data_IF_664054141022
#
_entry.id   IF_664054141022
#
_cell.length_a   1.000
_cell.length_b   1.000
_cell.length_c   1.000
_cell.angle_alpha   90.00
_cell.angle_beta   90.00
_cell.angle_gamma   90.00
#
_symmetry.space_group_name_H-M   'P 1'
#
loop_
_entity.id
_entity.type
_entity.pdbx_description
1 polymer ?
#
# COMPACT_ATOMS: atom_id res chain seq x y z
N UNK A 1 14.31 -35.75 -17.41
CA UNK A 1 15.04 -34.95 -16.62
C UNK A 1 16.44 -34.72 -17.53
N UNK A 2 17.46 -36.06 -17.97
CA UNK A 2 18.55 -36.51 -18.42
C UNK A 2 18.50 -35.46 -19.99
N UNK A 3 17.68 -35.78 -20.65
CA UNK A 3 17.63 -34.76 -21.72
C UNK A 3 17.51 -33.50 -21.95
N UNK A 4 16.84 -32.87 -20.89
CA UNK A 4 16.84 -31.19 -20.87
C UNK A 4 17.94 -30.72 -20.10
N UNK A 5 18.70 -31.05 -19.44
CA UNK A 5 19.79 -31.05 -18.50
C UNK A 5 21.21 -31.15 -19.86
N UNK A 6 21.38 -32.01 -20.82
CA UNK A 6 22.17 -32.55 -22.01
C UNK A 6 21.76 -31.20 -22.95
N UNK A 7 20.32 -30.60 -23.31
CA UNK A 7 19.99 -29.73 -24.14
C UNK A 7 20.87 -28.35 -23.74
N UNK A 8 20.71 -27.99 -22.26
CA UNK A 8 21.50 -26.97 -21.40
C UNK A 8 22.84 -27.08 -21.57
N UNK A 9 23.66 -28.02 -21.54
CA UNK A 9 25.07 -27.77 -21.76
C UNK A 9 25.63 -27.90 -23.56
N UNK A 10 24.75 -28.00 -24.00
CA UNK A 10 24.88 -27.98 -25.49
C UNK A 10 24.69 -26.87 -26.14
N UNK A 11 23.49 -25.15 -25.06
CA UNK A 11 23.65 -24.13 -25.42
C UNK A 11 24.75 -23.55 -24.77
N UNK A 12 25.83 -23.76 -23.92
CA UNK A 12 26.53 -23.25 -23.06
C UNK A 12 25.90 -21.93 -21.85
N UNK A 13 25.25 -23.23 -21.89
CA UNK A 13 24.15 -21.65 -20.44
C UNK A 13 24.64 -22.28 -19.56
N UNK A 14 25.47 -21.41 -18.82
CA UNK A 14 26.08 -21.22 -17.27
C UNK A 14 24.69 -21.23 -16.29
N UNK A 15 24.02 -22.05 -15.82
CA UNK A 15 23.34 -22.58 -14.76
C UNK A 15 23.75 -21.30 -13.25
N UNK A 16 25.03 -21.57 -12.98
CA UNK A 16 25.53 -20.82 -12.07
C UNK A 16 25.74 -18.97 -11.81
N UNK A 17 26.06 -18.47 -13.26
CA UNK A 17 25.86 -17.48 -13.66
C UNK A 17 24.63 -16.53 -13.66
N UNK A 18 23.72 -17.34 -14.42
CA UNK A 18 22.05 -16.72 -14.36
C UNK A 18 22.14 -16.54 -12.38
N UNK A 19 22.11 -17.74 -11.73
CA UNK A 19 21.44 -18.11 -10.52
C UNK A 19 22.29 -16.68 -9.73
N UNK A 20 23.75 -16.49 -9.82
CA UNK A 20 24.37 -15.54 -9.04
C UNK A 20 23.53 -13.79 -9.91
N UNK A 21 23.16 -14.01 -11.11
CA UNK A 21 22.91 -12.37 -11.94
C UNK A 21 21.47 -12.38 -10.98
N UNK A 22 21.00 -13.08 -11.09
CA UNK A 22 19.34 -13.14 -10.39
C UNK A 22 18.76 -13.46 -8.82
N UNK A 23 19.48 -14.26 -8.51
CA UNK A 23 19.03 -14.55 -6.94
C UNK A 23 19.82 -13.84 -6.01
N UNK A 24 21.06 -13.45 -5.81
CA UNK A 24 21.88 -12.39 -5.33
C UNK A 24 20.88 -11.26 -4.86
N UNK A 25 21.05 -10.78 -6.12
CA UNK A 25 20.15 -9.15 -6.20
C UNK A 25 18.78 -9.50 -5.30
N UNK A 26 18.29 -10.29 -5.46
CA UNK A 26 16.71 -10.67 -5.55
C UNK A 26 16.34 -10.75 -3.63
N UNK A 27 17.76 -11.59 -3.41
CA UNK A 27 17.34 -12.39 -1.80
C UNK A 27 18.47 -10.37 -1.03
N UNK A 28 18.74 -9.76 -1.65
CA UNK A 28 19.06 -8.90 -1.34
C UNK A 28 18.12 -8.00 -0.79
N UNK A 29 17.57 -7.82 -1.78
CA UNK A 29 16.26 -6.75 -2.04
C UNK A 29 15.24 -7.52 -1.10
N UNK A 30 14.86 -8.78 -0.59
CA UNK A 30 14.36 -9.72 0.16
C UNK A 30 14.59 -8.93 1.90
N UNK A 31 16.03 -9.14 1.82
CA UNK A 31 16.52 -9.08 3.09
C UNK A 31 16.40 -7.65 3.44
N UNK A 32 16.48 -6.39 3.08
CA UNK A 32 16.58 -4.98 2.89
C UNK A 32 14.81 -4.94 3.48
N UNK A 33 14.35 -4.94 2.53
CA UNK A 33 12.87 -5.21 2.81
C UNK A 33 12.48 -5.85 3.96
N UNK A 34 12.52 -6.89 4.49
CA UNK A 34 12.56 -7.10 6.43
C UNK A 34 12.87 -5.80 7.09
N UNK A 35 13.87 -5.76 6.81
CA UNK A 35 14.74 -4.23 8.16
C UNK A 35 14.07 -3.54 7.37
N UNK A 36 13.28 -3.23 6.22
CA UNK A 36 12.76 -1.26 6.49
C UNK A 36 11.51 -1.66 6.76
N UNK A 37 10.62 -2.80 6.62
CA UNK A 37 9.09 -3.12 6.78
C UNK A 37 9.05 -2.98 8.67
N UNK A 38 9.76 -3.53 9.53
CA UNK A 38 9.93 -3.61 11.12
C UNK A 38 9.90 -1.98 11.45
N UNK A 39 10.54 -1.00 11.01
CA UNK A 39 10.68 0.07 11.73
C UNK A 39 9.70 1.35 10.98
N UNK A 40 9.47 0.85 9.26
CA UNK A 40 8.46 1.75 9.22
C UNK A 40 7.19 1.31 9.76
N UNK A 41 6.54 -0.20 10.20
CA UNK A 41 5.64 -0.73 11.16
C UNK A 41 5.52 0.07 12.38
N UNK A 42 6.52 -0.32 13.19
CA UNK A 42 6.44 0.75 14.40
C UNK A 42 6.42 2.18 14.34
N UNK A 43 7.14 2.56 13.49
CA UNK A 43 6.48 4.28 12.96
C UNK A 43 5.09 4.46 12.64
N UNK A 44 4.44 4.07 11.95
CA UNK A 44 3.22 3.76 11.65
C UNK A 44 1.97 3.65 12.60
N UNK A 45 2.85 2.68 14.20
CA UNK A 45 1.67 2.01 15.09
C UNK A 45 2.06 3.79 15.70
N UNK A 46 2.98 4.54 15.72
CA UNK A 46 3.32 5.47 17.01
C UNK A 46 2.49 6.73 16.12
N UNK A 47 2.32 6.90 14.94
CA UNK A 47 1.77 7.65 14.32
C UNK A 47 0.37 8.14 14.79
N UNK A 48 -0.31 9.03 15.05
CA UNK A 48 -1.76 9.37 15.45
C UNK A 48 -2.69 9.38 14.72
N UNK A 49 -3.63 9.98 14.55
CA UNK A 49 -4.87 10.55 13.75
C UNK A 49 -4.35 11.83 13.93
N UNK A 50 -4.68 12.69 12.80
CA UNK A 50 -4.28 14.09 12.94
C UNK A 50 -5.84 14.76 12.02
N UNK A 51 -6.14 16.10 12.83
CA UNK A 51 -7.24 16.45 11.99
C UNK A 51 -8.11 15.87 10.96
N UNK A 52 -8.12 15.66 9.72
CA UNK A 52 -8.21 15.59 8.95
C UNK A 52 -8.97 14.10 8.95
N UNK A 53 -8.13 13.22 9.39
CA UNK A 53 -8.32 11.56 9.71
C UNK A 53 -9.39 11.84 10.35
N UNK A 54 -9.64 12.24 11.58
CA UNK A 54 -11.25 12.31 11.83
C UNK A 54 -12.53 12.57 11.37
N UNK A 55 -12.29 13.37 10.48
CA UNK A 55 -13.30 13.75 9.46
C UNK A 55 -13.64 12.72 8.56
N UNK A 56 -12.68 12.15 8.63
CA UNK A 56 -12.20 10.53 7.14
C UNK A 56 -13.44 9.53 7.74
N UNK A 57 -13.78 9.61 9.10
CA UNK A 57 -15.09 8.74 9.72
C UNK A 57 -16.44 8.13 9.23
N UNK A 58 -16.64 9.67 8.97
CA UNK A 58 -17.81 10.04 8.42
C UNK A 58 -18.15 10.77 7.09
N UNK A 59 -19.07 10.77 6.44
CA UNK A 59 -19.80 10.95 5.38
C UNK A 59 -20.10 12.30 4.92
N UNK A 60 -19.24 13.21 3.54
CA UNK A 60 -18.76 14.08 3.46
C UNK A 60 -20.11 14.59 2.67
N UNK A 61 -21.02 15.30 3.34
CA UNK A 61 -22.14 16.28 2.67
C UNK A 61 -21.39 17.54 1.29
N UNK A 62 -20.39 18.36 2.36
CA UNK A 62 -19.68 19.12 1.65
C UNK A 62 -18.66 19.22 1.69
N UNK A 63 -18.53 20.72 2.20
CA UNK A 63 -16.62 20.67 2.62
C UNK A 63 -16.24 19.83 3.92
N UNK A 64 -16.98 19.71 4.76
CA UNK A 64 -17.17 19.07 6.10
C UNK A 64 -18.29 17.86 6.22
N UNK A 65 -17.81 16.94 7.28
CA UNK A 65 -18.92 16.14 7.47
C UNK A 65 -20.46 17.36 8.22
N UNK A 66 -21.54 16.92 8.09
CA UNK A 66 -22.45 17.75 9.09
C UNK A 66 -22.39 17.65 10.15
N UNK A 67 -23.20 18.62 10.87
CA UNK A 67 -23.28 18.69 12.07
C UNK A 67 -24.38 17.65 12.73
N UNK A 68 -24.92 16.28 12.27
CA UNK A 68 -25.19 15.18 12.42
C UNK A 68 -24.23 13.99 11.80
N UNK A 69 -23.20 13.70 12.03
CA UNK A 69 -22.32 13.00 11.28
C UNK A 69 -23.39 11.85 10.93
N UNK A 70 -22.85 11.43 9.36
CA UNK A 70 -23.44 10.04 9.01
C UNK A 70 -22.29 9.06 9.03
N UNK A 71 -22.40 7.78 9.51
CA UNK A 71 -21.49 7.28 9.12
C UNK A 71 -21.41 6.18 7.68
N UNK A 72 -19.79 5.87 7.74
CA UNK A 72 -19.77 5.30 6.03
C UNK A 72 -19.99 3.42 6.29
N UNK A 73 -21.41 3.40 5.81
CA UNK A 73 -21.60 2.25 5.48
C UNK A 73 -21.24 0.92 4.31
N UNK A 74 -21.43 1.75 3.57
CA UNK A 74 -20.72 1.08 2.60
C UNK A 74 -19.79 1.52 1.53
N UNK A 75 -19.15 0.75 0.82
CA UNK A 75 -18.23 1.28 -0.22
C UNK A 75 -18.36 2.21 -1.04
N UNK A 76 -20.20 2.57 -1.69
CA UNK A 76 -20.44 3.28 -2.04
C UNK A 76 -20.71 5.03 -1.52
N UNK A 77 -20.89 4.53 -0.51
CA UNK A 77 -21.37 5.58 0.54
C UNK A 77 -19.98 6.23 0.54
N UNK A 78 -18.61 6.33 0.26
CA UNK A 78 -17.23 6.47 0.09
C UNK A 78 -17.12 7.25 -0.97
N UNK A 79 -17.58 6.58 -1.92
CA UNK A 79 -17.77 7.55 -3.60
C UNK A 79 -18.35 8.30 -3.49
N UNK A 80 -19.85 8.50 -3.05
CA UNK A 80 -20.72 9.49 -3.01
C UNK A 80 -19.86 10.52 -1.72
N UNK A 81 -19.36 10.16 -1.01
CA UNK A 81 -19.04 11.24 0.01
C UNK A 81 -17.99 11.72 -1.13
N UNK A 82 -16.69 11.25 -1.54
CA UNK A 82 -15.84 11.51 -1.90
C UNK A 82 -15.56 12.75 -3.83
N UNK A 83 -17.29 12.66 -4.29
CA UNK A 83 -17.65 12.98 -5.42
C UNK A 83 -18.06 14.58 -4.85
N UNK A 84 -18.90 14.76 -3.39
CA UNK A 84 -19.45 15.51 -2.83
C UNK A 84 -18.41 16.64 -2.83
N UNK A 85 -17.39 15.78 -1.52
CA UNK A 85 -16.01 16.26 -1.20
C UNK A 85 -15.13 16.60 -2.72
N UNK A 86 -14.92 16.51 -3.31
CA UNK A 86 -14.54 16.88 -4.95
C UNK A 86 -14.93 17.77 -5.70
N UNK A 87 -16.46 18.15 -5.19
CA UNK A 87 -17.10 19.64 -6.29
C UNK A 87 -16.86 20.82 -5.32
N UNK A 88 -16.08 20.27 -3.87
CA UNK A 88 -16.36 21.34 -2.58
C UNK A 88 -14.85 21.57 -2.67
N UNK A 89 -13.56 20.88 -2.80
CA UNK A 89 -12.43 20.53 -2.62
C UNK A 89 -11.59 20.54 -3.70
N UNK A 90 -9.91 20.56 -3.84
CA UNK A 90 -9.37 20.65 -4.61
C UNK A 90 -9.08 19.09 -4.92
N UNK A 91 -8.99 19.21 -6.49
CA UNK A 91 -8.30 17.57 -6.65
C UNK A 91 -7.68 16.61 -6.42
N UNK A 92 -7.47 16.36 -5.37
CA UNK A 92 -6.77 15.35 -4.55
C UNK A 92 -7.35 14.08 -3.87
N UNK A 93 -8.79 13.56 -4.70
CA UNK A 93 -10.26 12.94 -4.41
C UNK A 93 -9.21 11.34 -4.40
N UNK A 94 -8.16 11.33 -5.11
CA UNK A 94 -7.77 9.69 -5.39
C UNK A 94 -6.93 9.09 -4.12
N UNK A 95 -5.75 10.14 -3.17
CA UNK A 95 -5.54 10.01 -2.02
C UNK A 95 -6.49 10.13 -0.78
N UNK A 96 -7.48 10.76 -1.13
CA UNK A 96 -8.43 11.30 0.04
C UNK A 96 -9.61 9.90 0.31
N UNK A 97 -9.72 9.25 -1.23
CA UNK A 97 -10.78 8.15 -1.29
C UNK A 97 -10.11 6.66 -0.37
N UNK A 98 -8.51 6.80 -1.22
CA UNK A 98 -7.92 5.85 -0.32
C UNK A 98 -7.77 5.87 1.39
N UNK A 99 -7.18 6.93 1.63
CA UNK A 99 -7.73 7.22 3.61
C UNK A 99 -8.49 7.11 3.94
N UNK A 100 -9.82 7.70 3.06
CA UNK A 100 -11.21 7.91 4.21
C UNK A 100 -11.55 5.77 3.72
N UNK A 101 -11.19 5.19 2.74
CA UNK A 101 -10.99 3.54 2.90
C UNK A 101 -10.91 3.02 4.31
N UNK A 102 -9.24 3.64 4.12
CA UNK A 102 -8.97 3.24 5.15
C UNK A 102 -8.57 2.77 6.96
N UNK A 103 -9.49 4.37 6.88
CA UNK A 103 -10.68 5.02 8.21
C UNK A 103 -11.67 4.40 8.75
N UNK A 104 -12.23 3.11 7.58
CA UNK A 104 -13.47 2.70 8.37
C UNK A 104 -12.72 1.39 8.50
N UNK A 105 -11.53 0.46 8.89
CA UNK A 105 -11.16 0.21 9.59
C UNK A 105 -10.40 -0.27 10.68
N UNK A 106 -9.98 -0.76 11.17
CA UNK A 106 -8.64 -0.87 12.33
C UNK A 106 -7.50 -0.36 11.85
N UNK A 107 -6.79 0.23 12.21
CA UNK A 107 -5.46 1.17 12.44
C UNK A 107 -4.14 0.17 11.86
N UNK A 108 -4.50 -1.06 12.86
CA UNK A 108 -3.16 -2.13 12.03
C UNK A 108 -3.72 -2.23 10.74
N UNK A 109 -4.40 -2.62 10.03
CA UNK A 109 -4.70 -2.86 8.49
C UNK A 109 -3.72 -1.87 7.74
N UNK A 110 -3.96 -0.25 7.94
CA UNK A 110 -3.39 0.95 7.14
C UNK A 110 -1.59 0.36 7.72
N UNK A 111 -1.64 0.08 8.88
CA UNK A 111 0.15 0.39 9.09
C UNK A 111 0.82 -1.03 8.58
N UNK A 112 0.00 -2.05 8.80
CA UNK A 112 0.54 -3.46 7.92
C UNK A 112 0.69 -2.79 6.39
N UNK A 113 -0.31 -2.20 5.56
CA UNK A 113 -0.42 -2.07 3.77
C UNK A 113 0.37 -1.08 3.68
N UNK A 114 0.67 0.22 4.58
CA UNK A 114 1.34 1.22 4.18
C UNK A 114 2.91 0.53 4.59
N UNK A 115 3.49 -0.53 5.77
CA UNK A 115 4.47 -0.96 5.47
C UNK A 115 4.93 -1.50 4.30
N UNK A 116 4.01 -2.45 3.88
CA UNK A 116 4.11 -3.10 2.66
C UNK A 116 4.26 -2.57 1.45
N UNK A 117 3.63 -1.33 0.97
CA UNK A 117 3.63 -0.31 0.32
C UNK A 117 5.05 0.25 -0.02
N UNK A 118 6.20 0.82 1.14
CA UNK A 118 7.53 1.13 0.87
C UNK A 118 8.25 -0.12 0.68
N UNK A 119 7.70 -1.52 1.46
CA UNK A 119 8.48 -2.75 0.64
C UNK A 119 8.63 -2.68 -0.68
N UNK A 120 7.29 -2.56 -1.43
CA UNK A 120 6.76 -2.84 -2.63
C UNK A 120 7.71 -1.95 -3.39
N UNK A 121 7.95 -0.59 -3.25
CA UNK A 121 8.84 0.01 -3.93
C UNK A 121 9.88 0.01 -4.19
N UNK A 122 10.80 -0.88 -2.94
CA UNK A 122 12.20 -1.15 -3.29
C UNK A 122 12.00 -2.48 -4.40
N UNK A 123 11.41 -2.93 -4.56
CA UNK A 123 11.00 -4.22 -5.75
C UNK A 123 11.10 -3.44 -7.08
N UNK A 124 10.59 -1.77 -7.30
CA UNK A 124 9.96 -1.59 -8.09
C UNK A 124 11.38 -0.29 -8.58
N UNK A 125 11.92 0.00 -8.07
CA UNK A 125 13.50 0.67 -7.79
C UNK A 125 14.28 -0.24 -8.18
#
# INVERSE_FOLDING_TARGET
>A
MENLRARINKVGIDLSRIRSFLLVPLFGKVFLGLVLFVPIFLLNQKTGYTSDDYSYHFFYESYLPSKYPKEINNFWDIIHSQYNHYHSWNGRYVAHTIVQFFMQYDKLLFNILNSLAFVALLFII
#
